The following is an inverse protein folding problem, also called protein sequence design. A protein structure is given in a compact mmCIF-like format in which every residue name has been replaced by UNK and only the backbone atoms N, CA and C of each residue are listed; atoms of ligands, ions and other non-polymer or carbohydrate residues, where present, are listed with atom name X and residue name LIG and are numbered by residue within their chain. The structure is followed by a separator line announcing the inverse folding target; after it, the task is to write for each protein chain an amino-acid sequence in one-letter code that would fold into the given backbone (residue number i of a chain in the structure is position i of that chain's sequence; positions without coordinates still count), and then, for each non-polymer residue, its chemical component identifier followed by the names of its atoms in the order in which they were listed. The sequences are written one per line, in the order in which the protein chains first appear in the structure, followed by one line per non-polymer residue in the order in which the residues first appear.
data_IF_718558123573
#
_entry.id   IF_718558123573
#
_cell.length_a   1.000
_cell.length_b   1.000
_cell.length_c   1.000
_cell.angle_alpha   90.00
_cell.angle_beta   90.00
_cell.angle_gamma   90.00
#
_symmetry.space_group_name_H-M   'P 1'
#
loop_
_entity.id
_entity.type
_entity.pdbx_description
1 polymer ?
#
# COMPACT_ATOMS: atom_id res chain seq x y z
N UNK A 1 -1.97 -17.47 31.52
CA UNK A 1 -2.59 -16.14 30.95
C UNK A 1 -2.34 -15.68 29.86
N UNK A 2 -2.97 -15.40 28.81
CA UNK A 2 -3.00 -15.58 27.15
C UNK A 2 -3.16 -14.04 27.02
N UNK A 3 -1.87 -13.20 27.56
CA UNK A 3 -2.58 -11.81 26.92
C UNK A 3 -2.18 -11.38 25.76
N UNK A 4 -3.38 -11.30 24.96
CA UNK A 4 -2.95 -10.43 24.04
C UNK A 4 -1.92 -9.76 23.19
N UNK A 5 -1.12 -10.95 22.41
CA UNK A 5 -0.78 -10.13 21.27
C UNK A 5 -0.91 -9.61 19.99
N UNK A 6 -1.82 -9.03 20.02
CA UNK A 6 -2.88 -8.13 18.95
C UNK A 6 -2.43 -6.82 19.45
N UNK A 7 -2.61 -6.54 21.34
CA UNK A 7 -2.66 -5.21 21.79
C UNK A 7 -0.94 -4.99 21.32
N UNK A 8 0.39 -5.93 21.00
CA UNK A 8 1.68 -5.09 21.38
C UNK A 8 1.59 -4.36 19.40
N UNK A 9 1.26 -4.74 18.82
CA UNK A 9 1.75 -4.69 16.90
C UNK A 9 0.75 -3.04 16.91
N UNK A 10 -0.47 -2.81 17.52
CA UNK A 10 -1.00 -1.32 17.40
C UNK A 10 -0.48 -0.49 18.32
N UNK A 11 0.58 -0.62 19.34
CA UNK A 11 1.51 0.29 19.47
C UNK A 11 2.89 0.48 18.90
N UNK A 12 3.18 -0.44 18.33
CA UNK A 12 4.45 -0.37 17.70
C UNK A 12 4.51 1.02 16.74
N UNK A 13 2.97 0.78 15.98
CA UNK A 13 2.93 2.22 14.84
C UNK A 13 2.65 3.08 15.36
N UNK A 14 2.35 3.75 16.76
CA UNK A 14 1.91 5.10 17.18
C UNK A 14 3.59 5.12 17.92
N UNK A 15 4.10 4.52 18.52
CA UNK A 15 5.78 4.49 18.76
C UNK A 15 6.91 5.20 18.04
N UNK A 16 6.50 4.80 16.44
CA UNK A 16 7.45 5.32 15.39
C UNK A 16 6.83 7.22 15.25
N UNK A 17 6.04 7.33 16.00
CA UNK A 17 5.08 9.25 15.64
C UNK A 17 5.99 9.69 16.75
N UNK A 18 6.35 9.01 17.85
CA UNK A 18 6.51 9.47 19.22
C UNK A 18 7.87 9.25 19.73
N UNK A 19 8.57 8.02 19.97
CA UNK A 19 9.66 7.62 19.55
C UNK A 19 10.18 7.03 18.46
N UNK A 20 10.63 7.57 17.41
CA UNK A 20 11.26 6.59 16.07
C UNK A 20 12.22 5.64 16.62
N UNK A 21 13.45 6.59 17.37
CA UNK A 21 14.64 5.63 17.07
C UNK A 21 14.76 4.81 18.07
N UNK A 22 13.51 4.32 19.30
CA UNK A 22 13.25 3.00 19.84
C UNK A 22 12.73 2.24 19.32
N UNK A 23 11.45 2.51 18.14
CA UNK A 23 10.90 2.20 17.40
C UNK A 23 12.28 1.18 16.35
N UNK A 24 12.71 1.74 15.65
CA UNK A 24 13.58 1.37 14.82
C UNK A 24 14.76 0.60 15.18
N UNK A 25 14.98 0.77 16.67
CA UNK A 25 15.76 0.07 17.46
C UNK A 25 15.13 -1.53 17.38
N UNK A 26 14.17 -1.36 18.07
CA UNK A 26 13.14 -2.58 17.91
C UNK A 26 12.67 -3.45 16.91
N UNK A 27 12.57 -2.94 15.50
CA UNK A 27 12.47 -3.06 14.41
C UNK A 27 14.13 -3.99 13.77
N UNK A 28 14.98 -3.52 13.79
CA UNK A 28 16.63 -3.96 14.05
C UNK A 28 16.91 -5.00 14.09
N UNK A 29 16.42 -5.34 16.09
CA UNK A 29 16.36 -6.65 16.66
C UNK A 29 15.79 -7.58 16.41
N UNK A 30 14.26 -7.29 15.72
CA UNK A 30 13.36 -8.79 15.26
C UNK A 30 12.53 -7.65 14.33
N UNK A 31 13.31 -8.12 12.66
CA UNK A 31 13.00 -7.29 11.45
C UNK A 31 11.48 -8.41 11.02
N UNK A 32 10.87 -8.40 11.88
CA UNK A 32 9.24 -9.23 11.56
C UNK A 32 8.60 -7.94 11.10
N UNK A 33 8.67 -8.11 9.29
CA UNK A 33 7.06 -7.02 8.76
C UNK A 33 6.33 -7.72 7.95
N UNK A 34 6.32 -9.19 8.05
CA UNK A 34 5.37 -9.65 7.43
C UNK A 34 3.82 -9.49 7.92
N UNK A 35 3.43 -8.99 9.34
CA UNK A 35 2.62 -9.32 10.05
C UNK A 35 1.69 -7.59 10.34
N UNK A 36 2.55 -6.60 9.47
CA UNK A 36 2.53 -5.41 9.72
C UNK A 36 1.92 -5.11 8.58
N UNK A 37 2.91 -5.59 7.02
CA UNK A 37 2.47 -5.78 5.98
C UNK A 37 1.04 -6.15 5.75
N UNK A 38 0.96 -7.22 5.87
CA UNK A 38 -0.59 -7.99 5.93
C UNK A 38 -1.55 -7.17 6.47
N UNK A 39 -1.52 -6.75 7.30
CA UNK A 39 -2.25 -5.24 8.41
C UNK A 39 -2.77 -4.29 7.87
N UNK A 40 -1.48 -3.73 6.88
CA UNK A 40 -1.70 -2.31 5.98
C UNK A 40 -2.65 -3.04 5.12
N UNK A 41 -2.00 -4.15 4.09
CA UNK A 41 -2.84 -4.32 2.76
C UNK A 41 -4.25 -4.98 3.16
N UNK A 42 -4.41 -5.62 4.20
CA UNK A 42 -5.98 -5.81 4.52
C UNK A 42 -6.31 -4.86 5.07
N UNK A 43 -6.25 -3.71 5.54
CA UNK A 43 -7.04 -2.39 5.87
C UNK A 43 -6.89 -1.76 4.45
N UNK A 44 -6.40 -1.57 3.50
CA UNK A 44 -5.69 -0.81 2.38
C UNK A 44 -6.79 -1.57 1.23
N UNK A 45 -6.89 -2.92 1.13
CA UNK A 45 -7.99 -3.59 0.61
C UNK A 45 -9.50 -3.27 0.86
N UNK A 46 -9.59 -3.97 2.19
CA UNK A 46 -11.11 -3.37 2.70
C UNK A 46 -11.66 -1.78 2.58
N UNK A 47 -10.74 -0.47 2.80
CA UNK A 47 -10.87 0.45 1.79
C UNK A 47 -11.11 0.68 0.73
N UNK A 48 -10.23 0.39 -0.14
CA UNK A 48 -10.41 -0.05 -1.84
C UNK A 48 -11.60 -0.44 -1.91
N UNK A 49 -12.22 -1.67 -1.82
CA UNK A 49 -13.51 -2.26 -1.81
C UNK A 49 -14.47 -1.79 -1.30
N UNK A 50 -14.76 -0.93 -0.51
CA UNK A 50 -15.74 -0.02 0.38
C UNK A 50 -15.60 1.32 -0.68
N UNK A 51 -14.60 1.43 -1.22
CA UNK A 51 -14.84 2.73 -2.29
C UNK A 51 -15.12 2.60 -4.03
N UNK A 52 -14.89 0.81 -4.08
CA UNK A 52 -14.74 0.53 -5.06
C UNK A 52 -16.31 0.87 -6.28
N UNK A 53 -17.50 0.56 -5.69
CA UNK A 53 -18.93 1.67 -6.20
C UNK A 53 -18.72 3.14 -6.37
N UNK A 54 -17.66 3.83 -5.92
CA UNK A 54 -17.56 5.27 -5.83
C UNK A 54 -16.66 5.31 -6.93
N UNK A 55 -15.19 5.05 -6.82
CA UNK A 55 -14.71 4.78 -8.40
C UNK A 55 -15.53 4.31 -9.84
N UNK A 56 -16.27 3.58 -9.72
CA UNK A 56 -16.97 3.26 -10.68
C UNK A 56 -17.84 4.73 -11.12
N UNK A 57 -18.38 4.93 -9.71
CA UNK A 57 -19.45 6.72 -10.45
C UNK A 57 -18.80 7.47 -10.74
N UNK A 58 -17.38 7.43 -10.03
CA UNK A 58 -16.48 8.59 -10.90
C UNK A 58 -15.81 8.46 -11.96
N UNK A 59 -15.62 7.59 -12.30
CA UNK A 59 -15.53 6.78 -13.84
C UNK A 59 -16.29 7.29 -14.92
N UNK A 60 -17.50 7.06 -14.51
CA UNK A 60 -18.77 6.88 -15.43
C UNK A 60 -19.21 8.24 -15.45
N UNK A 61 -19.34 9.19 -14.48
CA UNK A 61 -19.20 10.67 -14.67
C UNK A 61 -18.28 10.97 -15.40
N UNK A 62 -17.34 10.91 -15.32
CA UNK A 62 -15.79 11.47 -15.63
C UNK A 62 -16.23 11.23 -17.38
N UNK A 63 -16.27 9.85 -18.20
CA UNK A 63 -16.68 9.58 -19.30
C UNK A 63 -17.84 10.72 -19.97
N UNK A 64 -18.75 10.44 -19.21
CA UNK A 64 -20.63 10.88 -19.85
C UNK A 64 -20.05 12.65 -19.59
N UNK A 65 -19.32 13.30 -19.00
CA UNK A 65 -19.08 14.88 -18.28
C UNK A 65 -17.65 15.53 -18.87
N UNK A 66 -17.31 14.53 -19.13
CA UNK A 66 -15.53 14.99 -19.98
C UNK A 66 -15.77 15.57 -21.28
N UNK A 67 -14.34 16.03 -21.65
CA UNK A 67 -14.40 16.46 -22.74
C UNK A 67 -14.16 15.60 -23.97
N UNK A 68 -14.19 14.29 -23.44
CA UNK A 68 -13.77 12.89 -24.36
C UNK A 68 -14.77 13.15 -25.58
N UNK A 69 -14.70 13.61 -26.84
CA UNK A 69 -15.14 13.14 -28.32
C UNK A 69 -15.06 11.93 -28.19
N UNK A 70 -15.24 10.98 -28.12
CA UNK A 70 -15.76 9.80 -28.88
C UNK A 70 -16.92 9.17 -29.18
N UNK A 71 -16.77 8.59 -30.95
CA UNK A 71 -17.71 8.19 -31.60
C UNK A 71 -18.67 7.34 -30.52
N UNK A 72 -20.45 7.42 -30.78
CA UNK A 72 -21.07 7.10 -30.04
C UNK A 72 -21.04 5.26 -29.68
N UNK A 73 -20.76 4.41 -30.94
CA UNK A 73 -20.67 2.90 -30.61
C UNK A 73 -19.51 2.61 -29.74
N UNK A 74 -18.04 3.36 -29.65
CA UNK A 74 -17.26 3.22 -28.86
C UNK A 74 -17.51 3.96 -27.58
N UNK A 75 -18.19 4.73 -27.06
CA UNK A 75 -18.83 5.33 -25.84
C UNK A 75 -19.62 4.31 -25.23
N UNK A 76 -20.46 3.41 -25.80
CA UNK A 76 -21.11 2.55 -24.98
C UNK A 76 -20.24 1.41 -24.64
N UNK A 77 -19.00 1.10 -25.45
CA UNK A 77 -18.74 -0.20 -25.17
C UNK A 77 -17.85 0.20 -24.03
N UNK A 78 -16.42 1.47 -23.74
CA UNK A 78 -15.71 2.01 -23.19
C UNK A 78 -17.03 2.70 -21.74
N UNK A 79 -18.36 2.94 -21.42
CA UNK A 79 -18.91 3.09 -20.53
C UNK A 79 -19.20 1.97 -19.91
N UNK A 80 -19.08 0.55 -20.52
CA UNK A 80 -19.58 -0.83 -20.20
C UNK A 80 -18.42 -1.44 -19.49
N UNK A 81 -17.06 -1.13 -19.81
CA UNK A 81 -15.70 -1.81 -19.17
C UNK A 81 -15.03 -0.92 -18.39
N UNK A 82 -14.90 0.48 -18.36
CA UNK A 82 -14.15 1.28 -17.82
C UNK A 82 -14.51 1.43 -16.48
N UNK A 83 -15.56 1.34 -15.94
CA UNK A 83 -15.83 1.70 -14.70
C UNK A 83 -15.74 0.42 -14.23
N UNK A 84 -15.96 -0.41 -14.47
CA UNK A 84 -15.74 -1.95 -14.11
C UNK A 84 -14.08 -2.07 -13.24
N UNK A 85 -13.51 -1.82 -14.68
CA UNK A 85 -12.16 -2.30 -14.48
C UNK A 85 -11.18 -1.11 -14.03
N UNK A 86 -11.73 0.22 -13.84
CA UNK A 86 -11.39 1.20 -12.94
C UNK A 86 -11.64 0.72 -11.60
N UNK A 87 -12.92 0.30 -11.01
CA UNK A 87 -13.13 0.13 -9.93
C UNK A 87 -12.19 -1.09 -9.48
N UNK A 88 -11.98 -2.72 -9.88
CA UNK A 88 -11.42 -3.53 -10.42
C UNK A 88 -9.49 -3.52 -9.83
N UNK A 89 -8.94 -2.58 -10.81
CA UNK A 89 -7.83 -1.87 -10.76
C UNK A 89 -7.52 -0.89 -9.43
N UNK A 90 -8.36 -0.80 -8.88
CA UNK A 90 -8.31 0.01 -7.98
C UNK A 90 -8.09 -0.97 -6.92
N UNK A 91 -8.89 -1.75 -6.65
CA UNK A 91 -8.52 -2.85 -5.65
C UNK A 91 -7.10 -3.70 -5.81
N UNK A 92 -6.91 -4.04 -6.95
CA UNK A 92 -5.70 -5.18 -7.05
C UNK A 92 -4.70 -3.66 -6.88
N UNK A 93 -4.88 -2.48 -7.78
CA UNK A 93 -3.41 -1.74 -7.01
C UNK A 93 -3.53 -1.40 -5.68
N UNK A 94 -4.25 -1.14 -4.65
CA UNK A 94 -4.55 -0.83 -3.55
C UNK A 94 -3.96 -2.19 -2.45
N UNK A 95 -3.46 -3.36 -3.18
CA UNK A 95 -2.76 -4.22 -3.27
C UNK A 95 -1.61 -4.33 -2.90
N UNK A 96 -1.19 -4.39 -4.56
CA UNK A 96 0.22 -4.57 -5.28
C UNK A 96 1.17 -3.30 -4.58
N UNK A 97 0.52 -2.17 -4.71
CA UNK A 97 0.97 -0.47 -4.73
C UNK A 97 1.83 -0.37 -3.59
N UNK A 98 1.25 -1.01 -2.43
CA UNK A 98 2.35 -0.53 -1.28
C UNK A 98 3.74 -1.77 -1.23
N UNK A 99 3.33 -3.22 -1.68
CA UNK A 99 5.07 -3.86 -1.94
C UNK A 99 5.67 -3.69 -3.05
N UNK A 100 5.41 -2.72 -3.57
CA UNK A 100 5.98 -2.47 -4.82
C UNK A 100 6.77 -0.74 -4.48
N UNK A 101 6.37 0.13 -3.25
CA UNK A 101 6.76 1.13 -2.92
C UNK A 101 7.96 1.00 -1.56
N UNK A 102 7.49 -0.72 -1.10
CA UNK A 102 8.05 -0.94 0.02
C UNK A 102 9.67 -0.98 -0.37
N UNK A 103 9.38 -2.04 -1.37
CA UNK A 103 10.73 -3.09 -2.42
C UNK A 103 11.38 -1.56 -2.79
N UNK A 104 10.69 -0.49 -3.98
CA UNK A 104 11.61 0.49 -4.09
C UNK A 104 12.57 1.26 -3.18
N UNK A 105 11.37 1.50 -2.08
CA UNK A 105 12.31 2.26 -1.00
C UNK A 105 12.99 1.27 -0.38
N UNK A 106 13.36 -0.03 0.16
CA UNK A 106 14.10 -0.91 0.39
C UNK A 106 15.02 -0.78 -0.24
N UNK A 107 15.16 -0.90 -1.42
CA UNK A 107 16.47 -1.02 -2.80
C UNK A 107 17.22 -0.16 -2.66
N UNK A 108 16.44 1.75 -2.36
CA UNK A 108 16.78 2.85 -2.40
C UNK A 108 18.02 2.62 -1.22
N UNK A 109 17.37 2.13 0.03
CA UNK A 109 18.16 2.08 1.16
C UNK A 109 19.34 1.33 0.73
N UNK A 110 19.20 0.05 0.45
CA UNK A 110 20.33 -0.77 0.03
C UNK A 110 21.36 -0.65 -0.86
N UNK A 111 21.17 0.30 -1.49
CA UNK A 111 22.20 1.32 -2.56
C UNK A 111 22.92 2.62 -1.66
N UNK A 112 22.17 2.97 -0.69
CA UNK A 112 22.62 3.59 -0.12
C UNK A 112 23.66 3.37 0.67
N UNK A 113 23.48 1.78 1.72
CA UNK A 113 23.76 1.37 2.89
C UNK A 113 25.53 0.63 1.75
N UNK A 114 24.98 0.51 0.65
CA UNK A 114 26.12 0.13 -0.44
C UNK A 114 27.34 1.35 -0.33
N UNK A 115 27.02 2.32 -0.55
CA UNK A 115 27.87 3.64 -0.76
C UNK A 115 28.30 4.11 0.47
N UNK A 116 28.03 3.43 1.20
CA UNK A 116 28.15 4.09 2.99
C UNK A 116 28.87 3.07 3.31
N UNK A 117 29.47 1.84 2.89
CA UNK A 117 30.16 1.08 3.52
C UNK A 117 29.71 0.36 4.70
N UNK A 118 28.19 0.48 4.82
CA UNK A 118 27.69 -0.43 6.07
C UNK A 118 26.80 -1.30 4.77
N UNK A 119 27.43 -2.87 5.73
CA UNK A 119 26.66 -4.12 5.67
C UNK A 119 25.12 -4.21 6.60
N UNK A 120 24.40 -3.78 5.74
CA UNK A 120 22.55 -3.76 6.37
C UNK A 120 21.70 -5.16 5.50
N UNK A 121 21.52 -6.22 6.03
CA UNK A 121 20.48 -6.89 5.60
C UNK A 121 19.48 -5.94 5.00
N UNK A 122 18.99 -6.76 3.84
CA UNK A 122 17.32 -6.43 3.18
C UNK A 122 16.24 -6.64 4.11
N UNK A 123 16.21 -7.74 4.85
CA UNK A 123 15.15 -7.52 5.29
C UNK A 123 15.09 -7.18 6.52
N UNK A 124 16.02 -6.11 6.80
CA UNK A 124 15.91 -4.72 8.22
C UNK A 124 15.46 -3.97 7.39
N UNK A 125 16.27 -3.13 6.15
CA UNK A 125 15.70 -1.99 5.58
C UNK A 125 14.32 -2.27 5.16
N UNK A 126 13.85 -3.18 4.18
CA UNK A 126 11.98 -3.89 4.01
C UNK A 126 11.56 -3.80 5.49
N UNK A 127 11.99 -3.93 6.49
CA UNK A 127 10.97 -4.00 7.71
C UNK A 127 11.07 -3.02 8.14
N UNK A 128 12.13 -1.67 7.61
CA UNK A 128 11.79 -0.29 8.34
C UNK A 128 10.91 0.77 6.93
N UNK A 129 11.24 -0.12 6.25
CA UNK A 129 9.96 0.49 4.93
C UNK A 129 8.33 0.07 4.77
N UNK A 130 8.31 -0.68 5.65
CA UNK A 130 6.46 -0.89 5.84
C UNK A 130 6.38 -0.17 6.90
#
# INVERSE_FOLDING_TARGET
MSENKSARSTWRFLQVLVNPGRAFEKIVAEPVFIKAAFGLCGINLLLAIILAPKMQALTTWMLTHGRVTMPPEEMERVLAVAPKAAAGGSVVAAAVTPWFIWLLIAGLLKLFAMFSARDVAFKTLLAVAV
#
